data_IF_938015299642
#
_entry.id   IF_938015299642
#
_cell.length_a   1.000
_cell.length_b   1.000
_cell.length_c   1.000
_cell.angle_alpha   90.00
_cell.angle_beta   90.00
_cell.angle_gamma   90.00
#
_symmetry.space_group_name_H-M   'P 1'
#
loop_
_entity.id
_entity.type
_entity.pdbx_description
1 polymer ?
#
# COMPACT_ATOMS: atom_id res chain seq x y z
N UNK A 1 33.41 -29.84 -18.08
CA UNK A 1 32.43 -29.49 -17.65
C UNK A 1 31.70 -28.50 -17.07
N UNK A 2 32.11 -27.22 -16.77
CA UNK A 2 32.19 -25.70 -16.36
C UNK A 2 30.57 -25.43 -16.51
N UNK A 3 29.71 -25.70 -15.43
CA UNK A 3 28.35 -24.97 -15.73
C UNK A 3 29.23 -23.08 -15.44
N UNK A 4 28.58 -22.93 -16.63
CA UNK A 4 28.66 -21.61 -17.09
C UNK A 4 28.20 -20.82 -15.68
N UNK A 5 28.94 -19.62 -15.21
CA UNK A 5 28.79 -18.96 -13.97
C UNK A 5 27.21 -18.56 -14.20
N UNK A 6 26.74 -17.98 -15.04
CA UNK A 6 25.19 -17.63 -15.38
C UNK A 6 24.55 -18.61 -14.79
N UNK A 7 24.80 -20.06 -14.89
CA UNK A 7 23.84 -20.96 -14.67
C UNK A 7 23.94 -21.03 -12.96
N UNK A 8 24.83 -20.88 -12.26
CA UNK A 8 25.53 -21.19 -11.04
C UNK A 8 24.69 -20.22 -10.54
N UNK A 9 24.48 -19.04 -10.71
CA UNK A 9 24.07 -17.10 -10.22
C UNK A 9 22.60 -17.69 -10.79
N UNK A 10 22.19 -18.19 -11.61
CA UNK A 10 20.90 -18.39 -11.87
C UNK A 10 20.11 -19.39 -10.78
N UNK A 11 20.91 -20.38 -10.92
CA UNK A 11 20.19 -21.30 -9.13
C UNK A 11 19.83 -21.26 -8.24
N UNK A 12 21.44 -20.06 -7.94
CA UNK A 12 21.27 -19.28 -6.98
C UNK A 12 19.70 -18.03 -6.30
N UNK A 13 19.45 -17.57 -7.33
CA UNK A 13 18.83 -16.57 -7.78
C UNK A 13 17.31 -17.27 -7.69
N UNK A 14 16.75 -18.14 -7.84
CA UNK A 14 16.12 -19.25 -8.13
C UNK A 14 15.69 -19.81 -6.86
N UNK A 15 16.56 -20.28 -6.25
CA UNK A 15 16.13 -20.62 -4.33
C UNK A 15 15.85 -19.20 -3.54
N UNK A 16 16.67 -18.31 -3.81
CA UNK A 16 16.07 -17.29 -3.24
C UNK A 16 15.08 -16.59 -3.36
N UNK A 17 14.50 -16.84 -5.01
CA UNK A 17 13.43 -16.46 -5.26
C UNK A 17 12.30 -17.16 -4.93
N UNK A 18 12.44 -18.26 -4.74
CA UNK A 18 11.63 -19.50 -3.96
C UNK A 18 11.82 -19.32 -2.09
N UNK A 19 12.55 -18.81 -1.60
CA UNK A 19 12.23 -18.33 -0.11
C UNK A 19 11.61 -17.19 -0.25
N UNK A 20 11.76 -16.15 -0.95
CA UNK A 20 10.70 -14.56 -0.71
C UNK A 20 9.11 -14.65 -0.97
N UNK A 21 9.04 -16.45 -2.65
CA UNK A 21 7.76 -16.48 -2.36
C UNK A 21 6.83 -17.30 -1.76
N UNK A 22 7.66 -18.09 -1.02
CA UNK A 22 7.10 -18.54 0.34
C UNK A 22 6.84 -17.62 1.60
N UNK A 23 7.50 -16.60 2.06
CA UNK A 23 7.12 -16.12 3.00
C UNK A 23 6.02 -14.88 3.25
N UNK A 24 4.97 -15.40 4.00
CA UNK A 24 4.07 -15.47 4.28
C UNK A 24 3.97 -13.79 4.79
N UNK A 25 5.19 -13.09 5.44
CA UNK A 25 5.06 -11.93 5.91
C UNK A 25 5.10 -11.14 4.51
N UNK A 26 5.78 -11.38 3.56
CA UNK A 26 5.53 -11.07 1.99
C UNK A 26 4.70 -11.15 1.20
N UNK A 27 4.22 -11.92 1.35
CA UNK A 27 2.95 -12.37 0.66
C UNK A 27 2.25 -11.46 1.41
N UNK A 28 1.73 -11.32 2.43
CA UNK A 28 0.99 -10.44 3.29
C UNK A 28 0.76 -8.87 2.91
N UNK A 29 2.17 -8.43 2.94
CA UNK A 29 2.15 -7.03 2.39
C UNK A 29 2.14 -7.38 0.93
N UNK A 30 2.77 -7.82 -0.01
CA UNK A 30 2.18 -7.80 -1.57
C UNK A 30 0.78 -7.86 -2.02
N UNK A 31 -0.11 -8.21 -1.20
CA UNK A 31 -1.49 -8.39 -1.13
C UNK A 31 -2.23 -7.30 -0.24
N UNK A 32 -1.48 -6.94 0.56
CA UNK A 32 -2.36 -5.72 1.13
C UNK A 32 -1.84 -4.54 0.74
N UNK A 33 -0.99 -4.51 -0.43
CA UNK A 33 -0.68 -2.88 -1.79
C UNK A 33 -1.96 -3.40 -2.66
N UNK A 34 -1.33 -4.42 -3.10
CA UNK A 34 -2.54 -4.97 -4.10
C UNK A 34 -4.20 -4.18 -3.72
N UNK A 35 -4.60 -4.52 -2.66
CA UNK A 35 -5.78 -4.04 -2.85
C UNK A 35 -5.65 -2.26 -2.14
N UNK A 36 -5.06 -1.70 -2.14
CA UNK A 36 -4.68 -0.34 -2.38
C UNK A 36 -4.51 0.61 -3.65
N UNK A 37 -3.83 -0.26 -4.68
CA UNK A 37 -3.64 0.24 -6.07
C UNK A 37 -4.93 0.83 -6.90
N UNK A 38 -6.16 0.23 -6.73
CA UNK A 38 -7.09 0.91 -7.59
C UNK A 38 -7.34 2.25 -6.55
N UNK A 39 -7.44 2.73 -5.24
CA UNK A 39 -7.15 3.64 -4.57
C UNK A 39 -6.40 4.94 -5.30
N UNK A 40 -5.00 4.18 -5.69
CA UNK A 40 -3.78 5.13 -5.64
C UNK A 40 -3.59 5.16 -7.08
N UNK A 41 -4.46 4.48 -8.15
CA UNK A 41 -4.55 4.70 -9.48
C UNK A 41 -5.55 5.92 -9.46
N UNK A 42 -6.58 6.48 -8.86
CA UNK A 42 -7.47 6.29 -9.23
C UNK A 42 -6.97 8.08 -8.92
N UNK A 43 -6.52 8.30 -7.70
CA UNK A 43 -5.82 9.52 -7.36
C UNK A 43 -5.00 10.19 -8.23
N UNK A 44 -4.12 9.40 -8.59
CA UNK A 44 -3.14 9.68 -10.03
C UNK A 44 -3.62 9.85 -11.21
N UNK A 45 -5.02 9.47 -11.63
CA UNK A 45 -5.97 10.26 -12.53
C UNK A 45 -6.11 11.19 -12.50
N UNK A 46 -6.92 11.88 -11.08
CA UNK A 46 -7.65 12.81 -10.92
C UNK A 46 -6.44 13.60 -11.22
N UNK A 47 -5.23 13.36 -10.29
CA UNK A 47 -3.96 14.58 -10.41
C UNK A 47 -3.82 14.74 -11.58
N UNK A 48 -3.42 13.63 -13.00
CA UNK A 48 -3.18 13.96 -14.06
C UNK A 48 -4.15 14.87 -14.57
N UNK A 49 -5.09 14.65 -14.70
CA UNK A 49 -6.82 15.48 -15.29
C UNK A 49 -6.71 17.02 -14.52
N UNK A 50 -6.62 17.18 -13.45
CA UNK A 50 -6.20 18.11 -12.97
C UNK A 50 -5.16 19.14 -13.68
N UNK A 51 -3.97 18.27 -13.85
CA UNK A 51 -2.74 19.10 -13.94
C UNK A 51 -2.15 18.69 -15.71
N UNK A 52 -3.39 19.32 -16.39
CA UNK A 52 -3.00 18.53 -18.10
C UNK A 52 -2.61 19.31 -18.57
N UNK A 53 -1.28 19.26 -19.87
CA UNK A 53 -0.85 20.58 -20.25
C UNK A 53 -2.04 20.30 -21.26
N UNK A 54 -2.24 22.06 -21.42
CA UNK A 54 -3.24 22.95 -21.86
C UNK A 54 -4.46 23.60 -21.65
N UNK A 55 -3.97 22.93 -20.35
CA UNK A 55 -5.39 24.22 -19.15
C UNK A 55 -4.61 24.97 -19.16
N UNK A 56 -5.82 26.18 -18.83
CA UNK A 56 -5.84 27.81 -18.47
C UNK A 56 -5.11 27.31 -17.00
N UNK A 57 -4.66 28.37 -16.36
CA UNK A 57 -4.59 28.26 -14.88
C UNK A 57 -5.52 28.34 -14.18
N UNK A 58 -6.78 29.51 -14.51
CA UNK A 58 -7.82 29.71 -14.11
C UNK A 58 -8.73 27.87 -14.05
N UNK A 59 -8.55 27.35 -14.82
CA UNK A 59 -8.99 25.88 -15.15
C UNK A 59 -8.37 25.05 -14.25
N UNK A 60 -6.82 25.19 -14.35
CA UNK A 60 -6.41 24.83 -13.05
C UNK A 60 -6.50 24.20 -11.35
N UNK A 61 -6.74 26.00 -11.22
CA UNK A 61 -7.35 26.01 -10.24
C UNK A 61 -8.92 25.85 -9.46
N UNK A 62 -10.10 26.07 -11.00
CA UNK A 62 -11.08 25.46 -10.75
C UNK A 62 -11.03 23.98 -10.71
N UNK A 63 -10.51 23.36 -11.28
CA UNK A 63 -10.38 21.68 -11.00
C UNK A 63 -9.67 21.18 -9.45
N UNK A 64 -8.64 22.50 -9.25
CA UNK A 64 -7.93 21.52 -8.54
C UNK A 64 -9.18 21.88 -7.20
N UNK A 65 -9.98 22.93 -7.25
CA UNK A 65 -11.01 23.09 -5.94
C UNK A 65 -12.13 21.99 -6.14
N UNK A 66 -12.25 21.75 -6.93
CA UNK A 66 -13.15 20.35 -7.03
C UNK A 66 -12.58 19.23 -6.95
N UNK A 67 -11.65 18.86 -6.94
CA UNK A 67 -10.83 17.22 -7.49
C UNK A 67 -9.39 17.33 -5.89
N UNK A 68 -9.04 18.54 -5.57
CA UNK A 68 -7.79 18.54 -4.59
C UNK A 68 -7.99 17.35 -3.62
N UNK A 69 -9.03 17.63 -2.63
CA UNK A 69 -9.87 16.33 -1.84
C UNK A 69 -9.94 14.98 -2.06
N UNK A 70 -10.24 15.00 -3.31
CA UNK A 70 -10.06 13.33 -3.27
C UNK A 70 -8.69 12.93 -3.70
N UNK A 71 -7.74 13.82 -4.51
CA UNK A 71 -6.55 13.61 -4.44
C UNK A 71 -5.78 12.82 -2.79
N UNK A 72 -6.12 14.46 -2.23
CA UNK A 72 -5.41 14.50 -0.84
C UNK A 72 -5.89 13.05 -0.19
N UNK A 73 -7.25 12.85 -0.01
CA UNK A 73 -7.80 11.67 0.63
C UNK A 73 -7.55 10.24 -0.03
N UNK A 74 -7.20 9.95 -1.64
CA UNK A 74 -6.72 8.83 -1.84
C UNK A 74 -5.53 8.42 -1.49
N UNK A 75 -4.48 9.69 -0.86
CA UNK A 75 -2.86 9.17 -0.43
C UNK A 75 -3.38 8.80 1.13
N UNK A 76 -4.38 9.50 1.57
CA UNK A 76 -4.29 9.07 2.96
C UNK A 76 -5.31 7.78 3.83
N UNK A 77 -6.03 7.33 2.35
CA UNK A 77 -6.78 6.31 2.79
C UNK A 77 -6.08 5.16 2.33
N UNK A 78 -5.00 5.25 1.59
CA UNK A 78 -4.13 4.42 1.12
C UNK A 78 -3.00 3.70 2.16
N UNK A 79 -2.68 4.28 3.55
CA UNK A 79 -2.42 4.13 5.00
C UNK A 79 -3.40 2.89 5.51
N UNK A 80 -4.51 3.30 5.72
CA UNK A 80 -5.65 2.59 6.15
C UNK A 80 -5.97 1.25 5.68
N UNK A 81 -6.24 1.31 4.03
CA UNK A 81 -6.07 -0.30 2.89
C UNK A 81 -5.11 -1.02 3.41
N UNK A 82 -3.71 -0.15 3.41
CA UNK A 82 -2.65 -1.02 3.36
C UNK A 82 -2.86 -2.05 5.28
N UNK A 83 -3.38 -0.79 6.07
CA UNK A 83 -3.18 -1.87 7.39
C UNK A 83 -4.10 -2.66 7.41
N UNK A 84 -5.62 -2.53 7.26
CA UNK A 84 -6.22 -3.82 7.26
C UNK A 84 -5.89 -4.39 6.07
N UNK A 85 -5.46 -4.65 5.23
CA UNK A 85 -5.11 -5.60 4.37
C UNK A 85 -3.70 -5.91 4.68
N UNK A 86 -2.47 -6.17 5.59
CA UNK A 86 -1.57 -6.66 6.03
C UNK A 86 -2.18 -7.29 7.51
N UNK A 87 -2.86 -6.91 8.43
CA UNK A 87 -4.01 -8.24 9.22
C UNK A 87 -5.03 -8.69 8.64
N UNK A 88 -5.61 -8.09 7.44
CA UNK A 88 -6.11 -9.67 6.71
C UNK A 88 -6.09 -10.69 5.96
N UNK A 89 -4.64 -10.53 5.11
CA UNK A 89 -3.99 -11.18 4.43
C UNK A 89 -3.11 -12.32 5.15
N UNK A 90 -2.44 -11.97 6.52
CA UNK A 90 -1.61 -12.33 7.47
C UNK A 90 -2.70 -13.10 7.76
N UNK A 91 -3.28 -13.18 8.17
CA UNK A 91 -4.72 -14.26 8.93
C UNK A 91 -4.50 -15.09 7.98
N UNK A 92 -5.13 -14.90 7.00
CA UNK A 92 -5.72 -15.70 5.79
C UNK A 92 -4.53 -16.61 5.62
N UNK A 93 -3.13 -16.21 5.23
CA UNK A 93 -2.17 -17.17 5.21
C UNK A 93 -1.68 -17.97 6.10
N UNK A 94 -1.66 -17.70 7.67
CA UNK A 94 -1.93 -18.35 9.18
C UNK A 94 -3.02 -19.56 8.69
N UNK A 95 -4.38 -19.04 8.70
CA UNK A 95 -5.21 -19.75 8.81
C UNK A 95 -6.11 -20.13 7.85
N UNK A 96 -5.59 -20.97 6.62
CA UNK A 96 -6.52 -20.72 5.42
C UNK A 96 -7.73 -21.89 5.37
N UNK A 97 -8.56 -22.02 6.66
CA UNK A 97 -9.37 -22.93 6.68
C UNK A 97 -10.51 -22.31 7.30
N UNK A 98 -9.68 -20.75 7.92
CA UNK A 98 -11.06 -20.01 9.13
C UNK A 98 -10.86 -18.28 8.55
N UNK A 99 -11.33 -18.59 6.52
CA UNK A 99 -11.18 -17.21 6.33
C UNK A 99 -12.10 -16.44 6.66
N UNK A 100 -13.45 -16.10 7.28
CA UNK A 100 -14.35 -15.64 7.74
C UNK A 100 -13.31 -14.68 8.88
N UNK A 101 -12.73 -15.29 9.88
CA UNK A 101 -11.94 -14.53 11.04
C UNK A 101 -11.03 -13.69 10.84
N UNK A 102 -10.66 -13.38 9.42
CA UNK A 102 -9.89 -12.58 8.64
C UNK A 102 -9.92 -10.91 8.89
N UNK A 103 -11.33 -10.39 8.70
CA UNK A 103 -11.81 -9.29 8.48
C UNK A 103 -11.47 -8.72 10.93
N UNK A 104 -11.48 -9.71 11.22
CA UNK A 104 -11.56 -9.53 13.03
C UNK A 104 -9.79 -9.01 13.08
N UNK A 105 -8.75 -9.96 12.27
CA UNK A 105 -7.45 -9.74 12.53
C UNK A 105 -7.49 -8.46 11.59
N UNK A 106 -7.55 -7.51 10.26
CA UNK A 106 -7.46 -6.73 9.44
C UNK A 106 -8.18 -5.28 10.17
N UNK A 107 -9.09 -5.72 10.98
CA UNK A 107 -9.42 -4.65 12.47
C UNK A 107 -9.22 -4.25 13.39
N UNK A 108 -7.97 -5.51 13.55
CA UNK A 108 -7.29 -5.11 15.02
C UNK A 108 -5.78 -4.07 14.97
N UNK A 109 -5.70 -4.76 13.16
CA UNK A 109 -4.31 -3.94 12.79
C UNK A 109 -4.49 -2.68 12.58
N UNK A 110 -5.73 -2.08 11.75
CA UNK A 110 -6.12 -0.58 11.65
C UNK A 110 -6.05 0.01 13.32
N UNK A 111 -6.52 -0.58 13.63
CA UNK A 111 -6.86 0.04 15.55
C UNK A 111 -5.47 0.25 16.15
N UNK A 112 -4.71 -0.86 15.81
CA UNK A 112 -3.15 -0.81 16.35
C UNK A 112 -2.50 0.35 15.74
N UNK A 113 -2.51 0.83 14.34
CA UNK A 113 -1.95 1.52 13.45
C UNK A 113 -2.30 2.71 13.68
N UNK A 114 -3.91 2.80 14.28
CA UNK A 114 -3.94 4.34 14.93
C UNK A 114 -3.65 4.24 16.61
N UNK A 115 -3.21 3.44 17.19
CA UNK A 115 -3.01 3.60 18.40
C UNK A 115 -1.36 4.20 18.59
N UNK A 116 -0.75 3.63 17.56
CA UNK A 116 0.99 4.10 17.31
C UNK A 116 0.85 5.55 16.53
N UNK A 117 0.29 5.80 15.68
CA UNK A 117 0.26 7.13 15.14
C UNK A 117 -0.14 7.95 16.00
N UNK A 118 0.84 9.04 16.48
CA UNK A 118 -0.04 10.36 17.50
C UNK A 118 -0.61 11.17 16.62
N UNK A 119 -1.63 11.64 16.85
CA UNK A 119 -2.95 12.46 16.16
C UNK A 119 -2.24 14.10 16.52
N UNK A 120 -1.46 14.78 16.80
CA UNK A 120 -0.51 15.79 17.29
C UNK A 120 0.68 15.64 18.05
N UNK A 121 1.12 16.41 17.77
CA UNK A 121 2.85 16.52 18.27
C UNK A 121 3.11 17.78 18.56
N UNK A 122 3.06 18.18 19.86
CA UNK A 122 3.55 18.79 20.21
C UNK A 122 5.31 19.16 20.24
N UNK A 123 5.63 20.16 19.85
CA UNK A 123 7.07 20.44 20.04
C UNK A 123 7.29 20.80 21.01
N UNK A 124 8.29 21.01 21.62
CA UNK A 124 9.23 21.68 23.08
C UNK A 124 9.33 22.83 22.90
N UNK A 125 9.65 23.14 21.61
CA UNK A 125 10.27 24.57 21.22
C UNK A 125 8.67 25.08 20.01
N UNK A 126 8.25 26.11 20.77
CA UNK A 126 6.75 26.60 20.60
C UNK A 126 6.89 27.26 19.04
N UNK A 127 6.31 27.05 18.03
CA UNK A 127 5.69 27.47 16.94
C UNK A 127 5.06 26.23 16.07
#
# INVERSE_FOLDING_TARGET
>A
MERTFKEKLSEKLMSFAGIIRKNIYLLSLRDAFMLSFPLTMFGSILLVVTNFPGFSEKAREGLGALMGHSIESSMLLMSIFVSIGIGYYLYLYKNPKRTQDAIYSGAVALVSFFIVTPFSVKLENGN
#
